data_IF_229620253537
#
_entry.id   IF_229620253537
#
_cell.length_a   1.000
_cell.length_b   1.000
_cell.length_c   1.000
_cell.angle_alpha   90.00
_cell.angle_beta   90.00
_cell.angle_gamma   90.00
#
_symmetry.space_group_name_H-M   'P 1'
#
loop_
_entity.id
_entity.type
_entity.pdbx_description
1 polymer ?
#
# COMPACT_ATOMS: atom_id res chain seq x y z
N UNK A 1 7.50 19.53 -27.24
CA UNK A 1 7.26 19.26 -26.99
C UNK A 1 7.11 18.37 -26.38
N UNK A 2 7.65 18.15 -26.33
CA UNK A 2 7.54 17.48 -25.18
C UNK A 2 7.52 16.57 -25.49
N UNK A 3 7.84 16.37 -25.34
CA UNK A 3 8.61 14.76 -25.27
C UNK A 3 8.07 14.22 -23.81
N UNK A 4 6.94 14.27 -24.06
CA UNK A 4 6.36 13.85 -22.84
C UNK A 4 6.28 12.33 -21.99
N UNK A 5 7.07 12.10 -21.27
CA UNK A 5 7.05 10.86 -20.45
C UNK A 5 5.51 11.05 -20.04
N UNK A 6 4.90 10.26 -20.75
CA UNK A 6 3.09 10.06 -20.00
C UNK A 6 3.29 9.42 -18.57
N UNK A 7 2.95 10.02 -18.34
CA UNK A 7 2.33 9.83 -16.67
C UNK A 7 0.92 9.80 -16.24
N UNK A 8 0.43 8.81 -15.09
CA UNK A 8 -1.06 8.91 -14.50
C UNK A 8 -1.13 9.41 -13.54
N UNK A 9 -1.97 10.49 -12.56
CA UNK A 9 -2.28 10.71 -11.52
C UNK A 9 -3.81 10.11 -10.75
N UNK A 10 -3.39 9.47 -9.73
CA UNK A 10 -4.69 9.15 -9.38
C UNK A 10 -4.86 9.19 -7.86
N UNK A 11 -6.27 9.24 -7.39
CA UNK A 11 -6.37 9.49 -5.66
C UNK A 11 -7.44 8.45 -5.49
N UNK A 12 -7.28 7.85 -4.09
CA UNK A 12 -8.50 7.15 -3.76
C UNK A 12 -8.71 7.42 -1.99
N UNK A 13 -9.78 7.47 -1.91
CA UNK A 13 -9.93 7.28 -0.50
C UNK A 13 -11.20 6.48 -0.39
N UNK A 14 -11.08 5.90 0.70
CA UNK A 14 -11.61 4.99 1.78
C UNK A 14 -11.32 4.76 3.00
N UNK A 15 -12.42 4.20 3.79
CA UNK A 15 -13.11 3.96 5.08
C UNK A 15 -12.93 2.55 5.73
N UNK A 16 -12.33 1.96 6.61
CA UNK A 16 -12.90 0.72 6.79
C UNK A 16 -12.24 0.74 8.44
N UNK A 17 -13.66 -0.38 9.53
CA UNK A 17 -14.27 -0.34 10.24
C UNK A 17 -13.29 -1.59 10.53
N UNK A 18 -11.92 -1.89 11.73
CA UNK A 18 -11.55 -2.95 12.01
C UNK A 18 -11.38 -3.27 13.59
N UNK A 19 -12.23 -4.77 13.83
CA UNK A 19 -11.81 -4.86 14.85
C UNK A 19 -11.21 -5.07 16.23
N UNK A 20 -9.97 -3.99 16.27
CA UNK A 20 -8.88 -3.64 17.17
C UNK A 20 -8.62 -2.48 17.64
N UNK A 21 -8.09 -2.56 18.92
CA UNK A 21 -7.85 -0.93 19.39
C UNK A 21 -6.54 -0.24 17.90
N UNK A 22 -7.43 1.35 18.46
CA UNK A 22 -5.92 2.07 17.47
C UNK A 22 -4.73 1.48 17.70
N UNK A 23 -3.71 1.53 19.22
CA UNK A 23 -2.62 0.69 19.31
C UNK A 23 -2.46 -0.21 18.24
N UNK A 24 -2.99 -1.14 18.42
CA UNK A 24 -3.00 -2.80 17.57
C UNK A 24 -3.12 -2.09 16.01
N UNK A 25 -4.17 -1.81 15.60
CA UNK A 25 -3.83 -1.39 14.53
C UNK A 25 -2.85 -0.75 13.87
N UNK A 26 -2.36 0.47 14.81
CA UNK A 26 -0.82 0.76 14.38
C UNK A 26 0.33 0.35 13.81
N UNK A 27 0.22 -0.93 15.33
CA UNK A 27 1.43 -1.45 15.41
C UNK A 27 1.31 -2.54 14.29
N UNK A 28 0.23 -2.95 13.94
CA UNK A 28 -0.15 -4.01 12.90
C UNK A 28 0.22 -3.74 11.63
N UNK A 29 0.06 -2.12 11.25
CA UNK A 29 0.34 -1.19 9.83
C UNK A 29 1.91 -1.28 9.57
N UNK A 30 2.49 -1.53 10.97
CA UNK A 30 4.24 -1.20 10.95
C UNK A 30 4.86 -2.59 10.90
N UNK A 31 3.83 -3.44 10.96
CA UNK A 31 4.89 -5.15 11.32
C UNK A 31 4.92 -5.63 10.00
N UNK A 32 6.40 -5.55 10.07
CA UNK A 32 6.72 -6.44 8.70
C UNK A 32 6.24 -7.38 7.71
N UNK A 33 5.89 -8.72 8.98
CA UNK A 33 5.27 -9.93 8.74
C UNK A 33 4.05 -9.83 8.26
N UNK A 34 3.19 -8.84 8.96
CA UNK A 34 1.78 -8.55 8.47
C UNK A 34 2.18 -7.61 7.12
N UNK A 35 2.61 -6.67 6.82
CA UNK A 35 2.62 -5.97 5.79
C UNK A 35 3.00 -6.88 4.25
N UNK A 36 4.65 -7.98 4.98
CA UNK A 36 4.34 -8.91 3.76
C UNK A 36 3.16 -9.49 3.57
N UNK A 37 2.17 -10.00 4.93
CA UNK A 37 1.33 -11.17 3.99
C UNK A 37 -0.02 -10.50 3.36
N UNK A 38 -0.56 -9.02 3.69
CA UNK A 38 -1.71 -8.01 3.26
C UNK A 38 -1.31 -7.84 1.51
N UNK A 39 0.68 -7.05 1.39
CA UNK A 39 0.69 -6.62 0.76
C UNK A 39 0.45 -7.32 -1.14
N UNK A 40 -0.39 -7.73 -1.93
CA UNK A 40 -0.59 -8.27 -2.69
C UNK A 40 0.47 -8.33 -3.72
N UNK A 41 1.27 -9.34 -3.74
CA UNK A 41 2.49 -10.12 -4.46
C UNK A 41 3.65 -9.64 -4.26
N UNK A 42 3.61 -9.43 -2.98
CA UNK A 42 4.83 -9.10 -2.40
C UNK A 42 5.61 -10.27 -1.93
N UNK A 43 7.11 -10.60 -2.50
CA UNK A 43 7.60 -11.66 -2.61
C UNK A 43 8.59 -11.99 -1.32
N UNK A 44 9.56 -10.06 -1.48
CA UNK A 44 10.54 -10.19 -0.07
C UNK A 44 10.00 -8.19 0.35
N UNK A 45 10.24 -8.73 1.74
CA UNK A 45 9.99 -6.97 2.67
C UNK A 45 10.92 -7.61 3.92
N UNK A 46 11.75 -6.06 3.86
CA UNK A 46 12.76 -6.20 4.61
C UNK A 46 13.03 -4.32 5.25
N UNK A 47 13.04 -4.56 6.68
CA UNK A 47 13.54 -3.64 6.82
C UNK A 47 15.20 -2.85 6.92
N UNK A 48 15.27 -2.16 6.65
CA UNK A 48 16.48 -1.89 6.45
C UNK A 48 16.89 -0.64 7.07
N UNK A 49 15.70 0.43 7.67
CA UNK A 49 16.56 1.31 8.79
C UNK A 49 14.95 1.42 9.64
N UNK A 50 14.85 2.15 10.62
CA UNK A 50 13.89 1.73 11.62
C UNK A 50 12.60 2.61 10.52
N UNK A 51 12.15 3.11 9.67
CA UNK A 51 11.08 3.63 8.88
C UNK A 51 11.08 3.48 7.32
N UNK A 52 12.39 2.61 6.84
CA UNK A 52 12.68 2.51 6.05
C UNK A 52 12.45 0.56 5.45
N UNK A 53 11.56 0.39 4.56
CA UNK A 53 11.00 -0.51 4.09
C UNK A 53 11.61 -1.14 2.71
N UNK A 54 12.28 -1.77 2.24
CA UNK A 54 12.99 -2.63 0.61
C UNK A 54 11.56 -3.42 0.80
N UNK A 55 11.22 -3.66 -0.51
CA UNK A 55 10.40 -4.56 -0.90
C UNK A 55 10.45 -4.95 -2.24
N UNK A 56 9.98 -6.46 -2.70
CA UNK A 56 9.84 -6.56 -4.22
C UNK A 56 8.87 -7.10 -4.26
N UNK A 57 7.87 -6.88 -5.24
CA UNK A 57 7.11 -6.81 -6.07
C UNK A 57 6.47 -7.78 -6.61
N UNK A 58 5.60 -8.25 -7.61
CA UNK A 58 5.37 -8.78 -8.66
C UNK A 58 3.79 -9.06 -8.43
N UNK A 59 3.32 -8.28 -9.86
CA UNK A 59 2.17 -7.58 -10.00
C UNK A 59 1.65 -8.10 -11.55
N UNK A 60 0.55 -8.32 -12.11
CA UNK A 60 0.23 -8.75 -13.02
C UNK A 60 -0.79 -7.27 -13.66
N UNK A 61 -0.59 -6.26 -14.40
CA UNK A 61 -1.47 -5.12 -14.45
C UNK A 61 -2.18 -4.82 -15.97
N UNK A 62 -2.98 -5.91 -16.14
CA UNK A 62 -3.62 -5.88 -17.67
C UNK A 62 -2.61 -6.89 -18.20
N UNK A 63 -2.29 -6.28 -19.39
CA UNK A 63 -1.26 -7.26 -20.78
C UNK A 63 0.08 -7.37 -19.30
N UNK A 64 0.65 -6.74 -18.63
CA UNK A 64 1.80 -6.17 -17.96
C UNK A 64 2.01 -6.72 -16.78
N UNK A 65 3.09 -7.46 -16.80
CA UNK A 65 3.25 -8.61 -15.68
C UNK A 65 4.60 -7.69 -15.19
N UNK A 66 5.16 -7.46 -14.05
CA UNK A 66 6.10 -6.74 -13.88
C UNK A 66 6.62 -6.98 -12.18
N UNK A 67 8.10 -7.26 -12.09
CA UNK A 67 8.58 -7.04 -10.74
C UNK A 67 9.17 -5.88 -10.75
N UNK A 68 8.84 -5.27 -9.34
CA UNK A 68 8.96 -3.91 -8.81
C UNK A 68 9.82 -4.35 -7.73
N UNK A 69 11.02 -3.45 -7.56
CA UNK A 69 12.05 -3.42 -6.91
C UNK A 69 11.18 -2.23 -6.05
N UNK A 70 11.11 -1.85 -4.67
CA UNK A 70 10.39 -0.60 -4.42
C UNK A 70 11.35 -0.19 -2.81
N UNK A 71 11.05 0.75 -2.37
CA UNK A 71 11.29 1.33 -0.96
C UNK A 71 9.89 2.29 -0.55
N UNK A 72 9.41 1.54 0.54
CA UNK A 72 9.03 2.45 1.23
C UNK A 72 9.24 2.89 3.05
N UNK A 73 8.75 4.49 2.70
CA UNK A 73 8.95 4.82 4.05
C UNK A 73 7.91 5.20 4.41
N UNK A 74 8.05 4.68 6.62
CA UNK A 74 7.06 4.71 7.57
C UNK A 74 7.04 6.26 7.88
N UNK A 75 5.74 6.98 8.02
CA UNK A 75 6.19 8.55 8.82
C UNK A 75 5.08 7.74 10.07
N UNK A 76 5.49 7.58 10.95
CA UNK A 76 4.95 7.37 12.51
C UNK A 76 4.65 8.53 13.14
N UNK A 77 4.96 9.70 12.86
CA UNK A 77 5.22 11.01 13.86
C UNK A 77 4.17 11.77 14.63
N UNK A 78 3.19 10.83 13.81
CA UNK A 78 1.56 11.40 14.62
C UNK A 78 0.56 9.89 15.09
N UNK A 79 1.85 9.17 16.01
CA UNK A 79 1.07 7.62 16.37
C UNK A 79 0.54 8.21 17.39
N UNK A 80 -0.34 7.49 17.75
CA UNK A 80 -0.90 6.44 16.89
C UNK A 80 -2.28 6.66 16.70
N UNK A 81 -2.77 7.83 16.24
CA UNK A 81 -3.57 8.87 15.60
C UNK A 81 -3.79 8.85 14.30
N UNK A 82 -2.87 8.58 13.71
CA UNK A 82 -2.18 9.34 12.09
C UNK A 82 -0.60 8.57 11.47
N UNK A 83 -0.74 7.89 10.85
CA UNK A 83 0.48 8.20 9.58
C UNK A 83 0.68 7.83 8.27
N UNK A 84 1.51 8.43 7.89
CA UNK A 84 1.84 8.67 6.53
C UNK A 84 3.14 7.87 5.58
N UNK A 85 2.42 6.61 5.16
CA UNK A 85 3.46 5.65 4.71
C UNK A 85 3.85 6.49 2.97
N UNK A 86 4.58 6.51 2.39
CA UNK A 86 4.74 6.66 1.17
C UNK A 86 5.90 5.47 0.67
N UNK A 87 5.97 5.12 -0.69
CA UNK A 87 6.62 4.45 -1.54
C UNK A 87 6.84 4.64 -3.21
N UNK A 88 7.87 3.70 -3.42
CA UNK A 88 7.98 4.15 -4.96
C UNK A 88 9.15 2.61 -5.35
N UNK A 89 8.48 2.07 -6.53
CA UNK A 89 8.86 1.45 -7.12
C UNK A 89 8.96 1.22 -8.71
N UNK A 90 10.02 0.77 -9.04
CA UNK A 90 10.67 0.47 -10.42
C UNK A 90 10.63 -0.77 -11.02
N UNK A 91 9.95 -0.64 -12.29
CA UNK A 91 9.61 -2.15 -12.86
C UNK A 91 10.22 -2.31 -14.09
N UNK A 92 11.67 -1.60 -14.40
CA UNK A 92 12.33 -1.48 -15.72
C UNK A 92 11.18 -1.10 -16.50
N UNK A 93 11.45 -1.61 -17.62
CA UNK A 93 10.94 -1.41 -18.83
C UNK A 93 9.15 -1.25 -18.49
N UNK A 94 8.53 -1.86 -17.50
CA UNK A 94 7.22 -1.59 -17.15
C UNK A 94 7.21 -0.42 -17.02
N UNK A 95 7.82 0.52 -16.16
CA UNK A 95 7.34 1.65 -15.88
C UNK A 95 8.01 1.71 -14.02
N UNK A 96 7.46 2.80 -14.10
CA UNK A 96 7.56 2.99 -12.10
C UNK A 96 5.97 3.47 -11.90
N UNK A 97 6.35 3.15 -10.55
CA UNK A 97 5.07 3.80 -9.90
C UNK A 97 5.39 4.05 -8.20
N UNK A 98 4.77 5.41 -8.27
CA UNK A 98 4.97 5.87 -6.57
C UNK A 98 4.14 6.69 -6.08
N UNK A 99 3.59 6.76 -4.62
CA UNK A 99 2.69 7.32 -4.19
C UNK A 99 2.92 7.34 -2.62
N UNK A 100 1.84 7.87 -1.78
CA UNK A 100 1.42 7.58 -0.55
C UNK A 100 0.35 7.51 -0.32
N UNK A 101 -0.02 7.94 1.24
CA UNK A 101 -1.16 7.65 2.26
C UNK A 101 -1.09 8.49 3.22
N UNK A 102 -2.09 9.18 3.33
CA UNK A 102 -2.29 10.23 4.80
C UNK A 102 -3.68 9.02 5.57
N UNK A 103 -3.03 8.23 6.53
CA UNK A 103 -4.07 7.51 7.58
C UNK A 103 -4.36 8.07 8.67
N UNK A 104 -5.90 8.01 9.11
CA UNK A 104 -6.05 8.28 10.41
C UNK A 104 -6.85 7.05 10.94
N UNK A 105 -6.27 6.71 12.05
CA UNK A 105 -7.16 5.95 12.68
C UNK A 105 -7.85 6.67 14.12
N UNK A 106 -8.65 6.35 13.77
CA UNK A 106 -9.78 6.74 14.52
C UNK A 106 -10.65 5.93 15.73
N UNK A 107 -10.84 6.24 16.71
CA UNK A 107 -11.13 5.19 18.07
C UNK A 107 -12.88 5.19 17.53
N UNK A 108 -13.39 3.90 18.05
CA UNK A 108 -14.85 3.42 17.88
C UNK A 108 -15.05 2.67 18.67
N UNK A 109 -15.02 2.98 20.20
CA UNK A 109 -15.38 1.94 21.59
C UNK A 109 -14.00 0.97 21.48
N UNK A 110 -14.39 -0.01 21.02
CA UNK A 110 -13.06 -1.05 20.52
C UNK A 110 -12.81 -1.54 19.66
N UNK A 111 -13.23 -0.83 18.34
CA UNK A 111 -12.85 -0.61 17.48
C UNK A 111 -12.01 0.63 16.57
N UNK A 112 -11.54 0.49 15.42
CA UNK A 112 -11.10 1.68 15.15
C UNK A 112 -11.68 1.97 13.58
N UNK A 113 -11.57 2.86 12.98
CA UNK A 113 -11.75 3.54 11.74
C UNK A 113 -10.67 4.00 11.70
N UNK A 114 -10.58 3.33 10.04
CA UNK A 114 -8.99 3.46 9.29
C UNK A 114 -9.51 4.66 7.87
N UNK A 115 -9.53 5.64 8.22
CA UNK A 115 -10.06 6.35 6.87
C UNK A 115 -8.83 6.97 6.47
N UNK A 116 -8.24 6.98 4.93
CA UNK A 116 -7.36 6.93 4.28
C UNK A 116 -7.21 7.73 2.92
N UNK A 117 -6.62 8.89 2.36
CA UNK A 117 -6.43 9.56 1.06
C UNK A 117 -5.12 8.86 0.66
N UNK A 118 -5.28 8.17 -0.48
CA UNK A 118 -3.64 7.98 -1.22
C UNK A 118 -3.58 8.36 -2.31
N UNK A 119 -2.16 8.80 -2.80
CA UNK A 119 -2.56 9.46 -3.94
C UNK A 119 -1.24 8.83 -4.78
N UNK A 120 -0.62 8.56 -6.12
CA UNK A 120 -0.28 7.44 -6.78
C UNK A 120 -0.07 8.28 -8.16
N UNK A 121 1.20 7.88 -8.74
CA UNK A 121 1.24 8.52 -10.08
C UNK A 121 2.26 7.22 -10.56
N UNK A 122 1.95 6.96 -12.14
CA UNK A 122 2.61 6.00 -13.26
C UNK A 122 3.52 6.82 -13.68
N UNK A 123 4.31 5.82 -14.71
CA UNK A 123 4.93 6.61 -15.19
C UNK A 123 5.39 5.17 -16.63
N UNK A 124 6.04 5.00 -17.92
CA UNK A 124 6.37 4.44 -18.46
C UNK A 124 5.09 3.57 -19.29
N UNK A 125 5.38 2.34 -19.22
CA UNK A 125 4.56 1.73 -20.21
C UNK A 125 3.04 1.52 -19.26
N UNK A 126 3.55 1.48 -17.85
CA UNK A 126 2.03 1.50 -16.98
C UNK A 126 1.22 2.34 -17.43
N UNK A 127 1.94 3.57 -17.49
CA UNK A 127 0.71 5.02 -17.84
C UNK A 127 0.14 4.70 -19.25
N UNK A 128 0.83 4.14 -19.81
CA UNK A 128 0.37 3.85 -21.22
C UNK A 128 -1.54 3.05 -21.08
N UNK A 129 -1.12 2.17 -20.38
CA UNK A 129 -2.26 1.22 -20.28
C UNK A 129 -3.66 2.18 -20.01
N UNK A 130 -3.67 3.41 -19.17
CA UNK A 130 -5.03 4.83 -19.59
C UNK A 130 -5.58 4.12 -17.98
N UNK A 131 -6.29 5.15 -17.75
CA UNK A 131 -6.56 5.83 -16.55
C UNK A 131 -7.34 4.60 -16.02
N UNK A 132 -8.66 4.07 -17.00
CA UNK A 132 -9.47 3.21 -16.40
C UNK A 132 -8.56 2.02 -15.66
N UNK A 133 -8.05 1.37 -16.67
CA UNK A 133 -7.08 -0.05 -16.01
C UNK A 133 -6.10 0.49 -15.00
N UNK A 134 -5.02 1.33 -14.60
CA UNK A 134 -4.90 1.48 -13.50
C UNK A 134 -5.38 2.01 -12.54
N UNK A 135 -6.55 3.04 -12.44
CA UNK A 135 -7.41 3.05 -11.04
C UNK A 135 -8.17 1.99 -10.85
N UNK A 136 -8.57 0.98 -11.71
CA UNK A 136 -9.23 -0.20 -11.47
C UNK A 136 -8.54 -1.13 -10.81
N UNK A 137 -6.91 -1.51 -11.02
CA UNK A 137 -6.55 -1.59 -10.31
C UNK A 137 -6.14 -1.53 -8.95
N UNK A 138 -5.57 -0.06 -8.64
CA UNK A 138 -5.13 0.19 -7.81
C UNK A 138 -6.52 -0.22 -6.54
N UNK A 139 -7.78 0.16 -6.96
CA UNK A 139 -8.83 -0.16 -6.19
C UNK A 139 -8.70 -1.63 -5.63
N UNK A 140 -8.61 -2.46 -6.69
CA UNK A 140 -8.53 -4.09 -6.14
C UNK A 140 -7.07 -3.96 -5.12
N UNK A 141 -6.00 -3.48 -5.56
CA UNK A 141 -5.01 -3.70 -4.74
C UNK A 141 -5.38 -3.50 -3.56
N UNK A 142 -6.09 -2.27 -3.49
CA UNK A 142 -6.59 -1.59 -2.17
C UNK A 142 -7.45 -2.48 -1.25
N UNK A 143 -8.09 -2.90 -2.04
CA UNK A 143 -9.42 -4.10 -1.65
C UNK A 143 -8.62 -5.18 -0.97
N UNK A 144 -7.83 -5.73 -1.36
CA UNK A 144 -6.85 -7.55 -1.17
C UNK A 144 -6.38 -7.11 -0.05
N UNK A 145 -5.36 -5.58 -0.17
CA UNK A 145 -4.63 -5.10 1.32
C UNK A 145 -5.68 -5.38 2.59
N UNK A 146 -6.47 -4.60 2.41
CA UNK A 146 -7.72 -4.55 3.91
C UNK A 146 -8.44 -5.77 4.00
N UNK A 147 -8.80 -6.54 3.18
CA UNK A 147 -9.19 -7.62 3.35
C UNK A 147 -8.25 -9.09 4.20
N UNK A 148 -7.16 -9.17 3.31
CA UNK A 148 -6.25 -9.58 4.14
C UNK A 148 -5.74 -8.86 5.69
N UNK A 149 -5.86 -7.79 5.75
CA UNK A 149 -5.51 -7.04 6.98
C UNK A 149 -6.38 -7.64 8.31
N UNK A 150 -7.75 -7.61 7.38
CA UNK A 150 -8.90 -7.38 8.57
C UNK A 150 -8.75 -8.89 8.87
N UNK A 151 -8.51 -10.46 7.95
CA UNK A 151 -8.67 -11.10 8.26
C UNK A 151 -7.19 -11.54 9.41
N UNK A 152 -6.20 -10.53 9.45
CA UNK A 152 -5.32 -10.79 10.42
C UNK A 152 -5.85 -10.20 11.72
N UNK A 153 -6.22 -9.16 11.62
CA UNK A 153 -6.40 -8.62 12.93
C UNK A 153 -7.32 -9.45 13.36
N UNK A 154 -8.34 -10.31 13.04
CA UNK A 154 -9.52 -11.01 13.48
C UNK A 154 -9.16 -12.28 13.66
N UNK A 155 -7.42 -12.20 13.64
CA UNK A 155 -7.28 -13.83 14.21
C UNK A 155 -7.69 -15.10 12.93
N UNK A 156 -8.32 -14.96 11.84
CA UNK A 156 -8.20 -15.90 10.70
C UNK A 156 -7.17 -15.83 10.13
N UNK A 157 -5.86 -15.56 10.37
CA UNK A 157 -4.48 -15.57 9.93
C UNK A 157 -3.42 -15.48 11.05
N UNK A 158 -3.03 -16.42 11.52
CA UNK A 158 -2.70 -16.36 12.60
C UNK A 158 -1.08 -16.76 12.03
N UNK A 159 0.11 -15.51 12.10
CA UNK A 159 1.16 -15.32 11.55
C UNK A 159 2.62 -15.57 12.63
N UNK A 160 1.92 -15.79 13.83
CA UNK A 160 2.91 -16.41 15.14
C UNK A 160 3.56 -17.43 14.99
N UNK A 161 4.59 -18.21 13.97
CA UNK A 161 4.81 -18.98 13.87
C UNK A 161 6.78 -19.06 13.57
#
# INVERSE_FOLDING_TARGET
MSGTTREYKLELQDEIIIPATREKVFEALNDINILKECIPGCEELSREKENELIAKVTLKIGPVKARFGGRVILDPSKAPSAFSPSGEGDGGIAGFAKGGADVELIESDAETILRYTAKAETGGKLAQLGARLITSTAKKLSKMFFERFLRVMSGEIDLKK
#
